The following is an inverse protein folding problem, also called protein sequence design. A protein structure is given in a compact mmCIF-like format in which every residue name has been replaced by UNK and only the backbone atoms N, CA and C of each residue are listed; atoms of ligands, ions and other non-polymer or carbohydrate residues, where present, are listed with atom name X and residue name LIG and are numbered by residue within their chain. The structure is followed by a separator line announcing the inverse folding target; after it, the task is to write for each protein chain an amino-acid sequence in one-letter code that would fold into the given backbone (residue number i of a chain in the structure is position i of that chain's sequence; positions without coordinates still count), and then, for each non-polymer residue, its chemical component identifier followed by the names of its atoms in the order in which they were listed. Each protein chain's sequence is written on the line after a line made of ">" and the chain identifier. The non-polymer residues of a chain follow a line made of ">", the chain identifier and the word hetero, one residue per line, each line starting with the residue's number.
data_IF_522067825256
#
_entry.id   IF_522067825256
#
_cell.length_a   1.000
_cell.length_b   1.000
_cell.length_c   1.000
_cell.angle_alpha   90.00
_cell.angle_beta   90.00
_cell.angle_gamma   90.00
#
_symmetry.space_group_name_H-M   'P 1'
#
loop_
_entity.id
_entity.type
_entity.pdbx_description
1 polymer ?
#
# COMPACT_ATOMS: atom_id res chain seq x y z
N UNK A 1 -27.56 15.66 -25.70
CA UNK A 1 -27.22 14.35 -25.79
C UNK A 1 -28.18 13.65 -25.53
N UNK A 2 -29.21 12.85 -25.97
CA UNK A 2 -30.43 12.11 -25.50
C UNK A 2 -29.76 11.50 -24.43
N UNK A 3 -31.04 11.02 -23.22
CA UNK A 3 -30.68 10.80 -22.27
C UNK A 3 -30.45 8.57 -22.25
N UNK A 4 -30.91 8.45 -23.91
CA UNK A 4 -31.12 7.34 -24.02
C UNK A 4 -28.90 6.73 -24.43
N UNK A 5 -28.67 7.82 -24.88
CA UNK A 5 -27.42 8.37 -25.63
C UNK A 5 -26.21 8.20 -24.44
N UNK A 6 -26.63 9.04 -23.42
CA UNK A 6 -26.07 8.99 -22.12
C UNK A 6 -25.52 7.87 -21.64
N UNK A 7 -26.93 7.21 -21.18
CA UNK A 7 -27.04 5.35 -20.75
C UNK A 7 -26.12 4.42 -21.50
N UNK A 8 -26.15 4.37 -22.66
CA UNK A 8 -25.24 3.65 -23.34
C UNK A 8 -23.75 3.74 -23.14
N UNK A 9 -23.15 4.91 -23.03
CA UNK A 9 -21.90 5.51 -22.75
C UNK A 9 -21.33 5.31 -21.63
N UNK A 10 -22.22 5.45 -20.15
CA UNK A 10 -21.76 5.09 -18.70
C UNK A 10 -21.89 3.72 -18.49
N UNK A 11 -22.36 3.05 -19.71
CA UNK A 11 -22.62 1.64 -19.38
C UNK A 11 -21.50 0.94 -20.08
N UNK A 12 -20.88 1.42 -21.46
CA UNK A 12 -19.44 0.74 -22.09
C UNK A 12 -18.42 1.34 -21.27
N UNK A 13 -18.31 2.65 -20.56
CA UNK A 13 -17.39 3.46 -19.83
C UNK A 13 -17.32 2.35 -18.74
N UNK A 14 -18.37 2.00 -18.14
CA UNK A 14 -18.74 1.03 -16.74
C UNK A 14 -17.68 -0.37 -17.95
N UNK A 15 -18.06 -1.11 -18.41
CA UNK A 15 -17.79 -2.22 -18.49
C UNK A 15 -16.39 -2.42 -19.23
N UNK A 16 -16.30 -1.13 -19.97
CA UNK A 16 -14.76 -1.36 -20.35
C UNK A 16 -13.88 -0.97 -19.15
N UNK A 17 -13.88 -0.42 -18.20
CA UNK A 17 -13.23 0.03 -16.84
C UNK A 17 -13.02 -1.25 -15.97
N UNK A 18 -14.23 -1.64 -15.65
CA UNK A 18 -14.24 -3.11 -15.24
C UNK A 18 -13.11 -4.50 -15.70
N UNK A 19 -13.52 -4.63 -16.90
CA UNK A 19 -12.67 -5.61 -17.46
C UNK A 19 -11.45 -5.22 -17.64
N UNK A 20 -10.95 -4.00 -18.05
CA UNK A 20 -9.42 -3.26 -17.82
C UNK A 20 -8.90 -3.62 -16.60
N UNK A 21 -9.96 -3.13 -15.67
CA UNK A 21 -9.65 -3.67 -14.29
C UNK A 21 -9.23 -4.83 -13.66
N UNK A 22 -9.77 -5.63 -13.98
CA UNK A 22 -9.92 -7.21 -13.99
C UNK A 22 -8.40 -7.36 -14.12
N UNK A 23 -7.90 -7.40 -15.54
CA UNK A 23 -6.73 -7.28 -16.31
C UNK A 23 -5.36 -6.84 -15.33
N UNK A 24 -6.00 -5.62 -14.72
CA UNK A 24 -4.60 -4.93 -14.29
C UNK A 24 -4.31 -5.37 -12.94
N UNK A 25 -5.62 -5.86 -12.49
CA UNK A 25 -5.52 -6.51 -10.95
C UNK A 25 -5.22 -7.80 -10.87
N UNK A 26 -4.76 -8.48 -11.93
CA UNK A 26 -3.79 -9.82 -12.11
C UNK A 26 -2.45 -9.44 -12.23
N UNK A 27 -2.04 -8.29 -13.39
CA UNK A 27 -0.93 -7.61 -13.00
C UNK A 27 -0.36 -7.47 -11.69
N UNK A 28 -1.06 -6.70 -10.98
CA UNK A 28 -0.76 -5.76 -10.23
C UNK A 28 -0.70 -6.63 -8.77
N UNK A 29 -1.47 -7.25 -8.54
CA UNK A 29 -0.88 -8.50 -7.39
C UNK A 29 0.09 -9.77 -7.84
N UNK A 30 0.26 -10.17 -8.95
CA UNK A 30 1.53 -10.88 -9.24
C UNK A 30 3.02 -10.12 -9.59
N UNK A 31 3.17 -9.09 -10.71
CA UNK A 31 3.94 -8.46 -11.10
C UNK A 31 4.52 -6.79 -10.93
N UNK A 32 3.55 -6.18 -9.86
CA UNK A 32 3.92 -5.02 -9.44
C UNK A 32 4.11 -4.73 -8.08
N UNK A 33 5.11 -3.77 -8.31
CA UNK A 33 5.68 -3.19 -6.94
C UNK A 33 4.97 -3.48 -5.30
N UNK A 34 5.52 -3.94 -4.44
CA UNK A 34 4.20 -4.19 -3.13
C UNK A 34 4.01 -5.81 -3.22
N UNK A 35 4.44 -6.69 -4.54
CA UNK A 35 3.45 -8.32 -4.65
C UNK A 35 5.01 -8.82 -3.42
N UNK A 36 3.91 -9.91 -3.18
CA UNK A 36 4.49 -10.72 -2.11
C UNK A 36 5.42 -11.35 -2.83
N UNK A 37 5.40 -11.92 -4.19
CA UNK A 37 5.49 -12.76 -4.92
C UNK A 37 7.45 -12.00 -5.64
N UNK A 38 7.12 -11.24 -5.66
CA UNK A 38 8.76 -10.61 -5.84
C UNK A 38 9.46 -10.78 -4.97
N UNK A 39 9.06 -10.84 -3.49
CA UNK A 39 9.52 -10.33 -2.48
C UNK A 39 9.87 -11.88 -2.79
N UNK A 40 9.34 -13.12 -2.56
CA UNK A 40 9.63 -14.11 -2.64
C UNK A 40 10.82 -14.45 -3.53
N UNK A 41 10.91 -14.17 -4.84
CA UNK A 41 11.60 -14.38 -5.70
C UNK A 41 13.40 -13.98 -4.95
N UNK A 42 12.77 -12.39 -4.56
CA UNK A 42 14.14 -11.46 -4.18
C UNK A 42 14.78 -12.30 -2.41
N UNK A 43 14.06 -13.20 -1.79
CA UNK A 43 14.23 -14.24 -0.78
C UNK A 43 14.84 -15.29 -1.53
N UNK A 44 14.80 -16.16 -2.59
CA UNK A 44 15.07 -17.31 -3.74
C UNK A 44 16.44 -16.93 -3.83
N UNK A 45 16.38 -15.37 -4.62
CA UNK A 45 17.76 -14.88 -4.82
C UNK A 45 18.75 -14.64 -4.04
N UNK A 46 18.67 -14.62 -2.31
CA UNK A 46 19.58 -14.20 -1.17
C UNK A 46 19.32 -12.60 -1.22
N UNK A 47 18.52 -12.06 -1.23
CA UNK A 47 18.54 -10.37 -1.73
C UNK A 47 19.06 -9.74 -0.26
N UNK A 48 20.24 -8.48 0.07
CA UNK A 48 20.62 -8.07 1.15
C UNK A 48 19.91 -7.43 1.56
N UNK A 49 20.27 -6.81 3.08
CA UNK A 49 18.90 -5.83 3.46
C UNK A 49 18.65 -4.39 3.06
N UNK A 50 19.58 -3.57 2.09
CA UNK A 50 19.82 -3.10 1.03
C UNK A 50 18.89 -2.79 0.33
N UNK A 51 18.76 -4.31 -0.56
CA UNK A 51 17.78 -4.07 -2.01
C UNK A 51 16.88 -4.27 -1.29
N UNK A 52 16.25 -4.92 -0.30
CA UNK A 52 14.44 -4.75 0.35
C UNK A 52 14.27 -3.24 0.43
N UNK A 53 15.42 -2.53 1.08
CA UNK A 53 14.91 -1.42 1.07
C UNK A 53 14.92 0.00 -0.05
N UNK A 54 15.34 -0.58 -0.77
CA UNK A 54 15.00 -0.11 -1.98
C UNK A 54 13.63 -0.33 -2.68
N UNK A 55 13.59 -1.79 -2.63
CA UNK A 55 12.40 -2.26 -2.89
C UNK A 55 11.12 -1.60 -2.66
N UNK A 56 11.28 -1.72 -1.23
CA UNK A 56 10.16 -0.91 -0.44
C UNK A 56 10.10 0.62 -0.79
N UNK A 57 10.96 1.14 -0.83
CA UNK A 57 11.61 3.09 -1.29
C UNK A 57 10.67 3.10 -2.16
N UNK A 58 10.87 2.00 -3.41
CA UNK A 58 10.48 2.46 -4.88
C UNK A 58 8.95 2.87 -5.34
N UNK A 59 8.01 2.37 -4.46
CA UNK A 59 6.85 2.74 -3.99
C UNK A 59 6.69 4.08 -3.54
N UNK A 60 7.54 4.20 -2.68
CA UNK A 60 7.34 6.15 -2.32
C UNK A 60 8.15 6.92 -3.36
N UNK A 61 9.32 6.76 -3.83
CA UNK A 61 9.90 7.68 -5.01
C UNK A 61 9.29 7.25 -6.63
N UNK A 62 7.93 6.27 -6.53
CA UNK A 62 6.92 6.36 -7.88
C UNK A 62 5.90 7.30 -7.50
N UNK A 63 5.89 7.45 -6.43
CA UNK A 63 4.43 9.01 -6.14
C UNK A 63 5.35 10.27 -6.92
N UNK A 64 6.62 10.76 -6.71
CA UNK A 64 7.29 11.69 -7.42
C UNK A 64 6.94 11.84 -9.15
N UNK A 65 6.66 10.78 -9.57
CA UNK A 65 6.50 10.73 -11.22
C UNK A 65 4.75 11.21 -11.46
N UNK A 66 4.28 11.18 -10.40
CA UNK A 66 2.79 11.60 -10.50
C UNK A 66 2.64 13.41 -10.91
N UNK A 67 3.47 13.96 -10.53
CA UNK A 67 3.39 15.31 -11.17
C UNK A 67 3.92 15.54 -12.54
N UNK A 68 4.71 14.48 -12.90
CA UNK A 68 5.10 14.81 -13.79
C UNK A 68 3.84 14.14 -15.50
N UNK A 69 3.21 13.11 -14.69
CA UNK A 69 1.99 12.34 -15.97
C UNK A 69 0.90 13.69 -15.49
N UNK A 70 0.84 14.69 -14.77
CA UNK A 70 -0.32 15.88 -14.65
C UNK A 70 0.18 16.54 -15.38
N UNK A 71 1.56 17.58 -15.93
CA UNK A 71 2.07 18.09 -16.54
C UNK A 71 2.07 17.84 -18.01
N UNK A 72 2.27 16.34 -18.05
CA UNK A 72 2.59 15.83 -19.73
C UNK A 72 0.93 16.33 -19.86
N UNK A 73 -0.03 15.74 -19.02
CA UNK A 73 -1.55 15.72 -19.94
C UNK A 73 -1.98 17.11 -19.81
N UNK A 74 -1.55 17.85 -19.52
CA UNK A 74 -1.83 19.35 -19.82
C UNK A 74 -1.69 19.76 -21.43
N UNK A 75 -0.18 19.35 -21.87
CA UNK A 75 0.30 19.45 -23.20
C UNK A 75 -0.26 18.68 -24.42
N UNK A 76 -1.18 17.35 -23.81
CA UNK A 76 -1.48 16.54 -24.56
C UNK A 76 -3.14 16.55 -25.01
N UNK A 77 -3.88 16.86 -25.77
CA UNK A 77 -5.29 16.72 -26.17
C UNK A 77 -5.75 15.24 -26.34
N UNK A 78 -5.45 14.06 -26.55
CA UNK A 78 -5.46 13.24 -26.32
C UNK A 78 -5.09 12.41 -24.93
N UNK A 79 -5.84 12.35 -23.81
CA UNK A 79 -4.98 11.79 -22.72
C UNK A 79 -5.54 10.32 -22.63
N UNK A 80 -6.13 9.57 -23.46
CA UNK A 80 -6.74 8.71 -23.28
C UNK A 80 -4.65 7.38 -24.22
N UNK A 81 -4.48 7.94 -25.28
CA UNK A 81 -3.57 7.49 -25.98
C UNK A 81 -2.23 7.55 -24.96
N UNK A 82 -1.74 8.72 -24.33
CA UNK A 82 -0.95 9.39 -23.50
C UNK A 82 -1.07 7.92 -22.14
N UNK A 83 -1.95 7.78 -21.81
CA UNK A 83 -2.23 7.17 -20.48
C UNK A 83 -2.03 5.42 -20.88
N UNK A 84 -2.63 5.07 -22.34
CA UNK A 84 -2.38 3.49 -22.84
C UNK A 84 -1.07 3.38 -23.01
N UNK A 85 -0.18 4.37 -23.60
CA UNK A 85 1.22 4.12 -23.92
C UNK A 85 1.93 3.83 -22.79
N UNK A 86 1.81 4.70 -21.49
CA UNK A 86 2.52 4.67 -20.50
C UNK A 86 2.66 3.85 -20.17
N UNK A 87 1.07 3.32 -19.52
CA UNK A 87 0.71 2.31 -18.58
C UNK A 87 1.31 1.13 -19.42
N UNK A 88 1.44 0.83 -20.57
CA UNK A 88 2.27 -0.34 -21.56
C UNK A 88 3.43 -0.24 -21.45
N UNK A 89 4.39 0.84 -21.27
CA UNK A 89 5.73 0.54 -20.95
C UNK A 89 5.81 -0.06 -19.95
N UNK A 90 5.23 0.59 -18.32
CA UNK A 90 5.21 0.49 -16.96
C UNK A 90 5.16 -1.19 -17.37
N UNK A 91 4.17 -1.73 -17.83
CA UNK A 91 3.68 -3.17 -17.78
C UNK A 91 4.67 -4.19 -18.79
N UNK A 92 5.05 -3.58 -19.75
CA UNK A 92 6.13 -4.64 -20.75
C UNK A 92 7.46 -4.39 -19.60
N UNK A 93 7.67 -3.60 -18.94
CA UNK A 93 9.34 -3.64 -18.21
C UNK A 93 9.05 -5.05 -17.59
N UNK A 94 8.03 -5.29 -17.01
CA UNK A 94 7.80 -6.12 -16.32
C UNK A 94 7.68 -7.79 -16.44
N UNK A 95 7.79 -7.75 -18.04
CA UNK A 95 7.63 -8.90 -18.91
C UNK A 95 9.43 -9.79 -18.53
N UNK A 96 10.36 -8.49 -18.42
CA UNK A 96 11.61 -9.46 -18.06
C UNK A 96 11.89 -9.13 -17.09
N UNK A 97 10.83 -9.33 -15.97
CA UNK A 97 11.78 -9.34 -14.34
C UNK A 97 12.37 -10.82 -14.19
N UNK A 98 11.84 -11.86 -15.14
CA UNK A 98 12.55 -13.22 -15.14
C UNK A 98 13.92 -13.21 -15.82
N UNK A 99 14.34 -12.56 -16.25
CA UNK A 99 15.63 -12.45 -16.57
C UNK A 99 16.92 -12.11 -15.51
N UNK A 100 16.71 -11.58 -14.41
CA UNK A 100 17.48 -11.51 -13.58
C UNK A 100 17.71 -12.70 -13.29
N UNK A 101 17.32 -14.01 -13.22
CA UNK A 101 17.71 -15.27 -12.79
C UNK A 101 18.62 -15.80 -14.19
N UNK A 102 19.24 -15.15 -15.33
CA UNK A 102 19.88 -15.71 -16.62
C UNK A 102 21.37 -14.67 -15.83
N UNK A 103 21.26 -13.47 -15.01
CA UNK A 103 22.53 -13.29 -14.40
C UNK A 103 23.82 -14.22 -13.66
N UNK A 104 24.89 -13.87 -13.71
CA UNK A 104 26.00 -14.96 -13.18
C UNK A 104 26.13 -14.73 -11.92
N UNK A 105 25.70 -13.52 -11.61
CA UNK A 105 25.31 -12.77 -9.85
C UNK A 105 23.87 -12.98 -9.54
N UNK A 106 23.78 -13.53 -8.63
CA UNK A 106 22.37 -12.97 -8.28
C UNK A 106 21.96 -11.96 -7.55
N UNK A 107 22.82 -11.03 -7.17
CA UNK A 107 23.40 -9.61 -7.07
C UNK A 107 22.76 -8.79 -7.64
N UNK A 108 23.62 -9.17 -8.83
CA UNK A 108 23.74 -8.06 -9.50
C UNK A 108 22.14 -8.38 -10.60
N UNK A 109 21.47 -9.53 -10.51
CA UNK A 109 20.08 -9.81 -11.24
C UNK A 109 19.22 -9.17 -10.03
N UNK A 110 19.13 -9.48 -8.48
CA UNK A 110 18.31 -8.20 -8.11
C UNK A 110 18.61 -6.54 -8.73
N UNK A 111 19.66 -6.41 -8.70
CA UNK A 111 19.51 -5.00 -8.99
C UNK A 111 19.07 -4.14 -10.63
N UNK A 112 19.24 -5.56 -11.44
CA UNK A 112 18.56 -5.33 -12.66
C UNK A 112 17.27 -5.27 -12.66
N UNK A 113 16.49 -6.12 -11.66
CA UNK A 113 15.07 -6.55 -11.36
C UNK A 113 14.52 -5.12 -10.75
N UNK A 114 15.32 -4.51 -9.85
CA UNK A 114 14.79 -3.45 -8.78
C UNK A 114 14.96 -2.49 -9.91
N UNK A 115 15.50 -1.95 -11.10
CA UNK A 115 15.90 -0.87 -11.89
C UNK A 115 14.33 -0.77 -12.39
N UNK A 116 14.54 -2.39 -12.79
CA UNK A 116 12.63 -2.50 -13.93
C UNK A 116 11.93 -2.22 -13.33
N UNK A 117 11.77 -2.38 -11.99
CA UNK A 117 10.41 -2.24 -10.95
C UNK A 117 10.52 -0.54 -10.76
N UNK A 118 11.63 0.02 -11.03
CA UNK A 118 12.07 0.93 -10.50
C UNK A 118 11.10 2.00 -11.56
N UNK A 119 11.24 1.74 -12.74
CA UNK A 119 10.68 2.73 -13.77
C UNK A 119 9.09 2.07 -14.47
N UNK A 120 9.56 1.00 -14.04
CA UNK A 120 7.51 0.19 -14.02
C UNK A 120 6.82 1.03 -13.00
N UNK A 121 7.57 1.09 -12.07
CA UNK A 121 6.09 1.45 -11.03
C UNK A 121 6.07 3.18 -11.19
N UNK A 122 6.75 4.00 -11.75
CA UNK A 122 6.90 5.83 -11.97
C UNK A 122 6.05 5.06 -13.49
N UNK A 123 6.36 4.90 -14.52
CA UNK A 123 4.64 4.53 -15.46
C UNK A 123 3.86 4.04 -14.90
N UNK A 124 3.68 3.07 -14.23
CA UNK A 124 2.46 2.93 -13.25
C UNK A 124 2.06 3.73 -12.60
N UNK A 125 2.26 4.93 -11.98
CA UNK A 125 1.99 5.99 -11.15
C UNK A 125 1.42 7.33 -11.57
N UNK A 126 2.53 7.21 -13.24
CA UNK A 126 2.08 8.48 -13.84
C UNK A 126 0.31 7.65 -15.02
N UNK A 127 0.49 6.52 -15.19
CA UNK A 127 -0.61 6.40 -16.05
C UNK A 127 -1.78 6.19 -14.89
N UNK A 128 -1.84 6.04 -13.84
CA UNK A 128 -2.58 5.84 -12.86
C UNK A 128 -3.42 7.36 -12.81
N UNK A 129 -2.50 8.32 -12.48
CA UNK A 129 -3.32 9.84 -12.21
C UNK A 129 -4.29 10.33 -13.69
N UNK A 130 -3.05 9.95 -14.71
CA UNK A 130 -4.29 9.94 -16.15
C UNK A 130 -5.21 9.79 -16.24
N UNK A 131 -5.35 8.51 -15.76
CA UNK A 131 -6.33 7.20 -15.95
C UNK A 131 -7.85 7.84 -14.96
N UNK A 132 -7.17 8.03 -14.15
CA UNK A 132 -8.08 8.69 -13.01
C UNK A 132 -8.72 10.07 -13.01
N UNK A 133 -8.08 10.87 -13.63
CA UNK A 133 -8.62 12.28 -14.53
C UNK A 133 -9.71 12.36 -15.73
N UNK A 134 -9.00 11.03 -16.67
CA UNK A 134 -9.57 11.08 -17.66
C UNK A 134 -11.09 10.44 -17.39
N UNK A 135 -11.26 9.13 -16.80
CA UNK A 135 -12.80 8.53 -16.21
C UNK A 135 -13.54 9.50 -15.25
N UNK A 136 -12.80 10.11 -14.84
CA UNK A 136 -13.44 10.82 -13.55
C UNK A 136 -14.70 12.46 -14.45
N UNK A 137 -13.88 12.56 -15.45
CA UNK A 137 -14.49 13.52 -16.45
C UNK A 137 -15.82 12.61 -17.73
N UNK A 138 -15.85 10.94 -17.46
CA UNK A 138 -17.06 10.49 -18.25
C UNK A 138 -18.13 10.20 -16.97
N UNK A 139 -17.53 10.15 -16.00
CA UNK A 139 -18.75 9.72 -15.15
C UNK A 139 -19.60 11.04 -14.43
N UNK A 140 -20.87 11.13 -14.47
CA UNK A 140 -20.97 12.20 -13.20
C UNK A 140 -21.04 12.03 -11.86
N UNK A 141 -20.61 13.36 -11.74
CA UNK A 141 -20.78 13.50 -10.07
C UNK A 141 -21.44 12.44 -9.07
N UNK A 142 -22.63 12.57 -9.61
CA UNK A 142 -23.71 11.78 -8.83
C UNK A 142 -23.50 10.35 -8.91
N UNK A 143 -23.35 9.85 -9.65
CA UNK A 143 -22.68 8.58 -9.70
C UNK A 143 -21.52 7.94 -9.33
N UNK A 144 -20.52 8.47 -9.75
CA UNK A 144 -18.88 8.47 -9.18
C UNK A 144 -18.42 7.82 -8.07
N UNK A 145 -19.32 7.56 -7.21
CA UNK A 145 -18.65 6.70 -5.87
C UNK A 145 -19.14 5.64 -6.27
N UNK A 146 -20.32 5.34 -6.56
CA UNK A 146 -21.20 4.16 -6.65
C UNK A 146 -20.13 3.34 -7.32
N UNK A 147 -19.99 4.23 -8.78
CA UNK A 147 -19.09 3.07 -9.85
C UNK A 147 -17.79 3.14 -9.08
N UNK A 148 -16.93 3.62 -8.81
CA UNK A 148 -15.65 3.23 -7.98
C UNK A 148 -15.86 2.43 -7.07
N UNK A 149 -16.86 2.56 -6.25
CA UNK A 149 -17.07 1.05 -5.14
C UNK A 149 -17.31 0.13 -5.39
N UNK A 150 -18.21 -0.28 -6.57
CA UNK A 150 -19.07 -1.51 -7.10
C UNK A 150 -17.41 -1.97 -7.93
N UNK A 151 -16.58 -0.89 -8.50
CA UNK A 151 -15.37 -1.53 -9.73
C UNK A 151 -13.96 -1.96 -8.50
N UNK A 152 -14.09 -1.49 -7.57
CA UNK A 152 -12.92 -2.06 -6.95
C UNK A 152 -13.40 -3.36 -5.58
N UNK A 153 -14.68 -2.84 -5.13
CA UNK A 153 -14.83 -4.67 -4.95
C UNK A 153 -14.85 -5.61 -5.76
N UNK A 154 -15.41 -5.49 -7.01
CA UNK A 154 -15.23 -6.60 -8.13
C UNK A 154 -13.89 -6.89 -8.35
N UNK A 155 -13.07 -6.26 -8.43
CA UNK A 155 -11.21 -6.19 -7.99
C UNK A 155 -10.82 -6.70 -7.13
N UNK A 156 -11.04 -6.27 -6.17
CA UNK A 156 -10.64 -7.22 -4.93
C UNK A 156 -10.85 -8.30 -4.85
N UNK A 157 -12.21 -9.09 -5.19
CA UNK A 157 -12.45 -10.62 -5.47
C UNK A 157 -11.71 -11.15 -5.96
N UNK A 158 -11.23 -10.35 -7.41
CA UNK A 158 -10.54 -11.10 -8.62
C UNK A 158 -8.57 -11.23 -7.84
N UNK A 159 -8.37 -9.98 -7.21
CA UNK A 159 -7.30 -10.44 -6.72
C UNK A 159 -6.90 -11.12 -5.61
N UNK A 160 -7.48 -11.46 -5.06
CA UNK A 160 -8.04 -12.34 -3.70
C UNK A 160 -7.74 -13.71 -4.57
N UNK A 161 -8.74 -14.09 -5.32
CA UNK A 161 -8.82 -15.42 -5.88
C UNK A 161 -7.38 -15.49 -7.15
N UNK A 162 -6.79 -14.78 -7.45
CA UNK A 162 -5.74 -14.74 -8.58
C UNK A 162 -4.13 -15.10 -7.36
N UNK A 163 -4.14 -14.32 -6.26
CA UNK A 163 -3.36 -14.35 -5.06
C UNK A 163 -3.23 -15.79 -4.39
N UNK A 164 -4.18 -16.19 -4.44
CA UNK A 164 -4.87 -17.29 -3.20
C UNK A 164 -3.87 -18.74 -4.70
N UNK A 165 -5.12 -18.79 -5.67
CA UNK A 165 -4.87 -19.62 -6.86
C UNK A 165 -2.71 -19.90 -7.06
N UNK A 166 -1.87 -18.45 -7.21
CA UNK A 166 -0.93 -18.57 -7.79
C UNK A 166 0.05 -18.89 -6.49
N UNK A 167 -0.27 -18.28 -5.07
CA UNK A 167 0.62 -18.40 -3.82
C UNK A 167 0.55 -20.41 -3.50
N UNK A 168 -0.65 -20.80 -3.92
CA UNK A 168 -1.02 -22.36 -3.68
C UNK A 168 0.15 -23.44 -4.50
N UNK A 169 -0.01 -22.80 -5.51
CA UNK A 169 1.07 -23.34 -7.03
C UNK A 169 2.10 -22.84 -6.68
N UNK A 170 2.69 -21.54 -5.58
CA UNK A 170 3.89 -21.13 -5.51
C UNK A 170 4.59 -22.43 -4.22
N UNK A 171 3.54 -22.17 -3.21
CA UNK A 171 4.21 -23.02 -1.92
C UNK A 171 4.64 -25.10 -2.77
N UNK A 172 3.57 -25.42 -3.54
CA UNK A 172 3.72 -26.81 -4.12
C UNK A 172 5.40 -27.32 -4.29
N UNK A 173 6.12 -26.39 -4.99
CA UNK A 173 7.42 -25.92 -4.77
C UNK A 173 8.37 -26.71 -3.51
N UNK A 174 7.98 -26.36 -2.31
CA UNK A 174 8.38 -26.71 -0.72
C UNK A 174 7.19 -27.52 -0.66
N UNK A 175 6.57 -28.18 -0.93
CA UNK A 175 5.58 -28.68 -0.16
C UNK A 175 5.93 -30.13 0.41
N UNK A 176 5.19 -30.26 1.77
CA UNK A 176 5.19 -31.67 2.25
C UNK A 176 4.44 -32.58 1.66
N UNK A 177 4.20 -33.96 2.51
CA UNK A 177 3.62 -35.13 2.10
C UNK A 177 2.12 -35.10 1.31
N UNK A 178 1.12 -33.90 1.76
CA UNK A 178 0.11 -33.87 1.60
C UNK A 178 0.38 -33.14 -0.08
N UNK A 179 0.87 -32.32 -0.05
CA UNK A 179 1.29 -31.37 -1.51
C UNK A 179 1.96 -32.66 -2.65
N UNK A 180 2.80 -33.35 -2.16
CA UNK A 180 3.42 -34.26 -3.02
C UNK A 180 2.44 -34.99 -3.36
N UNK A 181 1.94 -35.69 -2.96
CA UNK A 181 0.51 -36.45 -3.52
C UNK A 181 -0.54 -35.85 -3.85
N UNK A 182 -0.69 -34.74 -3.93
CA UNK A 182 -1.56 -33.52 -5.27
C UNK A 182 -0.59 -33.57 -6.01
N UNK A 183 0.95 -33.51 -6.25
CA UNK A 183 1.84 -33.82 -7.16
C UNK A 183 1.63 -34.61 -8.45
N UNK A 184 1.80 -35.83 -7.26
CA UNK A 184 1.94 -37.17 -8.09
C UNK A 184 0.65 -37.72 -8.60
N UNK A 185 -0.67 -37.26 -8.49
CA UNK A 185 -1.87 -37.32 -8.90
C UNK A 185 -1.89 -36.23 -10.59
N UNK A 186 -1.12 -35.61 -10.63
CA UNK A 186 -0.92 -34.23 -11.93
C UNK A 186 0.03 -35.37 -12.76
N UNK A 187 0.80 -36.22 -12.38
CA UNK A 187 2.33 -36.72 -12.95
C UNK A 187 3.29 -35.54 -13.40
N UNK A 188 3.40 -34.44 -11.98
CA UNK A 188 4.00 -33.25 -12.51
C UNK A 188 5.35 -33.38 -11.09
N UNK A 189 5.92 -34.29 -10.93
CA UNK A 189 6.93 -34.39 -9.80
C UNK A 189 8.03 -34.16 -10.50
N UNK A 190 8.40 -34.24 -11.72
CA UNK A 190 9.65 -33.47 -12.00
C UNK A 190 9.47 -31.98 -12.32
N UNK A 191 8.80 -31.34 -12.27
CA UNK A 191 8.45 -30.02 -12.59
C UNK A 191 8.27 -29.33 -11.38
N UNK A 192 7.63 -29.96 -10.39
CA UNK A 192 7.66 -29.08 -9.04
C UNK A 192 8.61 -29.34 -7.88
N UNK A 193 9.60 -29.03 -7.63
CA UNK A 193 11.23 -29.12 -7.72
C UNK A 193 11.61 -27.73 -7.16
N UNK A 194 12.46 -27.49 -5.63
CA UNK A 194 12.48 -26.38 -5.57
C UNK A 194 13.43 -25.76 -5.95
N UNK A 195 14.14 -26.07 -6.78
CA UNK A 195 14.78 -25.47 -8.02
C UNK A 195 14.21 -24.91 -9.00
N UNK A 196 13.09 -24.96 -9.31
CA UNK A 196 12.27 -24.68 -10.70
C UNK A 196 11.49 -23.50 -9.91
N UNK A 197 10.98 -23.17 -8.65
CA UNK A 197 11.01 -22.08 -8.11
C UNK A 197 10.59 -20.79 -8.36
N UNK A 198 11.97 -20.41 -8.56
CA UNK A 198 11.85 -19.29 -9.11
C UNK A 198 12.26 -18.86 -10.69
N UNK A 199 12.06 -20.37 -11.12
CA UNK A 199 11.47 -19.92 -12.31
C UNK A 199 10.24 -20.00 -12.77
N UNK A 200 9.35 -20.54 -12.17
CA UNK A 200 7.68 -20.64 -12.20
C UNK A 200 7.29 -19.31 -12.08
N UNK A 201 8.16 -18.48 -10.64
CA UNK A 201 7.80 -16.96 -10.61
C UNK A 201 8.24 -16.07 -11.65
N UNK A 202 9.01 -16.35 -12.60
CA UNK A 202 9.31 -16.15 -13.36
C UNK A 202 8.47 -15.77 -14.68
N UNK A 203 7.72 -17.20 -15.16
CA UNK A 203 6.93 -17.22 -16.12
C UNK A 203 5.89 -16.40 -15.02
N UNK A 204 4.53 -16.47 -14.10
CA UNK A 204 4.06 -15.78 -13.19
C UNK A 204 4.27 -14.50 -14.11
N UNK A 205 4.96 -13.70 -13.44
CA UNK A 205 5.52 -11.93 -13.95
C UNK A 205 5.75 -12.13 -15.46
N UNK A 206 5.89 -13.20 -16.32
CA UNK A 206 5.71 -12.75 -17.80
C UNK A 206 4.01 -12.92 -18.28
N UNK A 207 3.51 -13.93 -17.73
CA UNK A 207 1.92 -14.31 -17.77
C UNK A 207 1.08 -12.89 -16.87
N UNK A 208 1.24 -12.32 -15.84
CA UNK A 208 0.82 -11.33 -15.50
C UNK A 208 1.13 -9.99 -16.61
N UNK A 209 2.21 -10.22 -16.50
CA UNK A 209 2.38 -8.93 -17.49
C UNK A 209 1.82 -9.11 -18.93
N UNK A 210 1.55 -10.05 -19.87
CA UNK A 210 0.76 -9.75 -21.06
C UNK A 210 -0.84 -9.67 -20.44
N UNK A 211 -0.86 -10.67 -19.48
CA UNK A 211 -2.18 -10.16 -19.41
C UNK A 211 -2.82 -8.73 -18.57
N UNK A 212 -1.72 -8.03 -18.33
CA UNK A 212 -2.19 -6.74 -17.55
C UNK A 212 -1.84 -5.64 -19.18
N UNK A 213 -1.35 -6.30 -20.24
CA UNK A 213 -1.08 -5.28 -21.55
C UNK A 213 -2.20 -5.90 -22.36
N UNK A 214 -2.70 -7.16 -22.42
CA UNK A 214 -4.40 -7.75 -23.15
C UNK A 214 -5.21 -6.85 -22.29
N UNK A 215 -5.22 -6.43 -21.06
CA UNK A 215 -6.03 -5.63 -20.57
C UNK A 215 -6.29 -3.73 -20.90
N UNK A 216 -5.38 -3.38 -21.55
CA UNK A 216 -5.30 -2.11 -22.93
C UNK A 216 -6.00 -2.06 -23.32
N UNK A 217 -6.24 -3.14 -24.33
CA UNK A 217 -7.26 -3.29 -25.45
C UNK A 217 -8.57 -2.72 -24.73
N UNK A 218 -8.75 -3.39 -24.10
CA UNK A 218 -9.82 -2.56 -23.71
C UNK A 218 -10.39 -1.36 -23.04
N UNK A 219 -9.01 -0.77 -22.55
CA UNK A 219 -9.06 0.73 -22.26
C UNK A 219 -9.04 1.31 -23.31
N UNK A 220 -8.63 0.54 -24.95
CA UNK A 220 -8.47 1.61 -25.87
C UNK A 220 -9.87 1.57 -26.37
N UNK A 221 -11.00 0.75 -26.04
CA UNK A 221 -12.20 0.96 -26.23
C UNK A 221 -13.10 1.93 -25.36
N UNK A 222 -12.63 2.35 -24.85
CA UNK A 222 -13.14 3.73 -23.64
C UNK A 222 -13.36 5.02 -24.61
N UNK A 223 -14.47 5.80 -24.70
CA UNK A 223 -14.70 6.62 -25.64
C UNK A 223 -14.14 8.50 -24.31
N UNK A 224 -13.60 9.19 -24.92
CA UNK A 224 -12.59 10.12 -24.89
C UNK A 224 -13.46 11.49 -24.87
N UNK A 225 -13.49 12.26 -23.94
CA UNK A 225 -14.05 14.10 -24.22
C UNK A 225 -12.59 14.73 -24.58
N UNK A 226 -12.77 15.62 -25.48
CA UNK A 226 -12.03 16.40 -25.59
C UNK A 226 -12.13 17.77 -24.09
N UNK A 227 -11.19 18.14 -23.80
CA UNK A 227 -11.07 19.44 -22.34
C UNK A 227 -10.98 20.97 -22.78
N UNK A 228 -11.60 21.32 -22.62
CA UNK A 228 -11.13 22.92 -22.92
C UNK A 228 -10.10 23.60 -21.96
N UNK A 229 -8.68 24.27 -22.10
CA UNK A 229 -7.93 23.95 -21.57
C UNK A 229 -8.04 25.52 -20.73
N UNK A 230 -7.69 25.13 -19.38
CA UNK A 230 -8.05 26.27 -18.17
C UNK A 230 -7.50 26.11 -16.98
N UNK A 231 -5.87 26.71 -16.99
CA UNK A 231 -5.55 26.77 -15.88
C UNK A 231 -4.25 27.53 -15.57
N UNK A 232 -4.85 29.02 -15.03
CA UNK A 232 -3.80 30.14 -15.11
C UNK A 232 -3.64 30.18 -13.28
N UNK A 233 -3.06 29.19 -12.68
CA UNK A 233 -3.10 28.82 -11.23
C UNK A 233 -1.22 29.08 -11.04
N UNK A 234 -0.73 30.11 -10.58
CA UNK A 234 0.55 29.88 -10.38
C UNK A 234 1.13 28.83 -9.67
N UNK A 235 1.51 28.00 -10.22
CA UNK A 235 2.27 26.97 -9.30
C UNK A 235 2.97 26.83 -7.80
N UNK A 236 3.60 28.18 -7.68
CA UNK A 236 4.82 28.79 -6.33
C UNK A 236 3.93 29.17 -5.52
N UNK A 237 2.77 29.68 -5.67
CA UNK A 237 1.78 30.57 -5.17
C UNK A 237 1.47 29.24 -4.18
N UNK A 238 0.44 28.22 -5.19
CA UNK A 238 0.19 27.32 -4.63
C UNK A 238 0.98 26.24 -3.58
N UNK A 239 2.40 26.04 -4.04
CA UNK A 239 3.28 25.26 -2.92
C UNK A 239 3.62 26.09 -2.07
N UNK A 240 3.60 27.40 -2.05
CA UNK A 240 4.13 28.23 -0.45
C UNK A 240 3.23 28.63 0.30
N UNK A 241 2.33 28.74 0.15
CA UNK A 241 1.27 28.77 1.25
C UNK A 241 0.74 28.14 2.38
N UNK A 242 0.93 26.73 1.97
CA UNK A 242 0.56 25.88 3.18
C UNK A 242 1.95 26.19 4.41
N UNK A 243 3.21 26.00 3.79
CA UNK A 243 4.09 26.35 4.93
C UNK A 243 4.06 27.71 5.90
N UNK A 244 3.14 28.34 5.69
CA UNK A 244 3.14 29.83 6.19
C UNK A 244 1.87 29.31 7.24
N UNK A 245 1.15 28.21 7.20
CA UNK A 245 0.04 27.96 8.51
C UNK A 245 0.89 27.51 9.46
N UNK A 246 1.08 27.87 10.85
CA UNK A 246 1.48 27.18 11.93
C UNK A 246 0.98 25.93 12.76
N UNK A 247 -0.08 25.60 11.86
CA UNK A 247 -0.91 24.23 12.84
C UNK A 247 -0.64 23.30 11.60
N UNK A 248 -0.39 23.43 10.20
CA UNK A 248 -0.24 22.98 9.42
C UNK A 248 1.32 22.37 9.50
N UNK A 249 2.04 23.43 9.65
CA UNK A 249 3.70 22.96 9.91
C UNK A 249 3.54 22.00 11.07
N UNK A 250 3.02 22.00 12.35
CA UNK A 250 3.24 21.03 13.08
C UNK A 250 2.57 19.94 12.89
N UNK A 251 1.66 19.89 12.36
CA UNK A 251 0.91 18.59 11.78
C UNK A 251 1.64 17.59 10.21
N UNK A 252 3.22 18.47 10.05
CA UNK A 252 3.97 18.01 8.80
C UNK A 252 4.98 17.19 10.00
N UNK A 253 5.02 17.68 10.89
CA UNK A 253 6.22 17.61 12.03
C UNK A 253 5.74 15.93 12.39
N UNK A 254 4.44 16.07 12.70
CA UNK A 254 4.02 14.93 13.37
C UNK A 254 3.87 13.92 12.33
N UNK A 255 3.47 13.98 11.15
CA UNK A 255 3.32 13.43 9.54
C UNK A 255 4.84 12.99 9.81
N UNK A 256 5.67 13.28 9.05
CA UNK A 256 7.22 13.12 8.87
C UNK A 256 7.82 12.11 10.04
N UNK A 257 7.38 12.61 10.83
CA UNK A 257 7.92 11.78 12.83
C UNK A 257 7.59 10.31 12.61
N UNK A 258 5.76 10.17 12.06
CA UNK A 258 5.46 8.92 11.96
C UNK A 258 5.73 8.08 10.72
N UNK A 259 5.89 8.58 9.47
CA UNK A 259 6.10 8.01 8.53
C UNK A 259 7.59 8.01 8.82
N UNK A 260 8.70 8.52 9.62
CA UNK A 260 10.24 7.74 9.42
C UNK A 260 9.80 7.19 10.22
N UNK A 261 9.39 6.49 11.46
CA UNK A 261 9.57 5.51 12.24
C UNK A 261 8.77 4.27 11.80
N UNK A 262 7.54 4.77 10.83
CA UNK A 262 7.25 3.27 9.87
C UNK A 262 8.01 2.53 9.34
N UNK A 263 8.70 3.89 8.40
CA UNK A 263 9.78 3.55 7.43
C UNK A 263 10.55 2.43 7.67
N UNK A 264 10.76 2.53 8.87
CA UNK A 264 12.86 2.14 9.75
C UNK A 264 11.89 0.60 9.32
N UNK A 265 10.53 -0.25 9.63
CA UNK A 265 10.66 -1.59 9.83
C UNK A 265 9.73 -1.81 8.26
N UNK A 266 9.40 -1.20 7.70
CA UNK A 266 8.90 -1.47 5.89
C UNK A 266 9.11 -1.97 5.43
N UNK A 267 10.50 -2.48 5.00
CA UNK A 267 11.27 -3.30 4.38
C UNK A 267 11.20 -5.04 4.91
N UNK A 268 10.76 -5.00 5.79
CA UNK A 268 11.53 -6.37 6.41
C UNK A 268 10.27 -7.01 6.93
N UNK A 269 8.75 -6.98 6.74
CA UNK A 269 7.54 -7.30 7.16
C UNK A 269 7.51 -8.64 6.49
N UNK A 270 7.68 -8.76 4.94
CA UNK A 270 7.70 -9.88 3.66
C UNK A 270 9.01 -10.83 3.91
N UNK A 271 9.84 -10.16 4.19
CA UNK A 271 11.49 -10.97 4.09
C UNK A 271 11.27 -11.62 5.40
N UNK A 272 11.22 -11.59 6.54
CA UNK A 272 10.66 -11.95 7.77
C UNK A 272 9.52 -13.00 8.04
N UNK A 273 8.50 -13.12 7.32
CA UNK A 273 7.42 -13.45 7.01
C UNK A 273 7.95 -14.75 6.33
N UNK A 274 8.50 -15.09 5.02
CA UNK A 274 8.94 -16.12 4.37
C UNK A 274 10.03 -16.73 4.51
N UNK A 275 11.57 -15.65 5.00
CA UNK A 275 12.91 -16.31 5.40
C UNK A 275 12.48 -16.56 7.02
N UNK A 276 12.74 -15.64 7.93
CA UNK A 276 12.41 -16.76 9.46
C UNK A 276 11.59 -16.97 9.77
N UNK A 277 10.18 -17.18 9.56
CA UNK A 277 9.01 -17.11 9.90
C UNK A 277 8.70 -18.65 8.91
N UNK A 278 9.40 -18.94 7.93
CA UNK A 278 9.57 -19.96 6.84
C UNK A 278 7.69 -20.38 6.12
N UNK A 279 7.25 -19.24 6.55
CA UNK A 279 5.87 -19.09 6.02
C UNK A 279 5.83 -19.31 4.69
N UNK A 280 4.79 -19.98 3.91
CA UNK A 280 4.50 -20.19 2.71
C UNK A 280 3.72 -18.96 2.52
N UNK A 281 3.59 -18.63 0.58
CA UNK A 281 2.66 -17.09 0.20
C UNK A 281 1.63 -17.73 0.26
N UNK A 282 0.88 -18.81 0.43
CA UNK A 282 -0.36 -18.84 0.72
C UNK A 282 -0.93 -18.47 2.35
N UNK A 283 -0.35 -18.93 3.28
CA UNK A 283 -0.39 -18.09 4.20
C UNK A 283 0.06 -16.60 4.45
N UNK A 284 0.81 -16.19 3.64
CA UNK A 284 1.20 -14.72 3.49
C UNK A 284 -0.18 -13.68 3.13
N UNK A 285 -0.39 -14.88 1.98
CA UNK A 285 -1.68 -14.12 1.57
C UNK A 285 -3.00 -14.00 2.85
N UNK A 286 -3.05 -15.16 3.63
CA UNK A 286 -4.32 -15.11 4.99
C UNK A 286 -3.76 -14.29 5.65
N UNK A 287 -2.96 -13.60 5.92
CA UNK A 287 -2.49 -12.89 6.72
C UNK A 287 -2.67 -11.50 5.97
N UNK A 288 -2.38 -10.99 5.10
CA UNK A 288 -2.71 -9.73 4.51
C UNK A 288 -4.42 -9.62 4.03
N UNK A 289 -5.11 -10.99 4.14
CA UNK A 289 -6.47 -11.05 3.74
C UNK A 289 -6.99 -10.57 5.44
N UNK A 290 -6.56 -10.95 6.61
CA UNK A 290 -6.97 -10.94 7.51
C UNK A 290 -6.60 -9.57 7.64
N UNK A 291 -5.49 -9.05 7.73
CA UNK A 291 -5.59 -7.07 7.87
C UNK A 291 -6.31 -6.76 7.33
N UNK A 292 -6.63 -6.77 5.72
CA UNK A 292 -6.98 -6.01 4.72
C UNK A 292 -9.34 -5.86 5.57
N UNK A 293 -9.17 -6.94 5.78
CA UNK A 293 -10.86 -7.69 6.06
C UNK A 293 -10.85 -6.43 7.44
N UNK A 294 -10.47 -6.54 8.36
CA UNK A 294 -9.96 -5.54 9.60
C UNK A 294 -9.92 -4.67 9.47
N UNK A 295 -8.84 -3.71 8.60
CA UNK A 295 -9.32 -2.81 7.87
C UNK A 295 -10.65 -2.36 7.22
N UNK A 296 -11.15 -2.99 6.99
CA UNK A 296 -12.28 -2.53 5.88
C UNK A 296 -13.46 -2.09 6.71
N UNK A 297 -13.76 -3.38 8.11
CA UNK A 297 -14.68 -3.37 9.41
C UNK A 297 -14.67 -2.23 10.17
N UNK A 298 -13.06 -1.55 10.37
CA UNK A 298 -13.09 -0.79 11.59
C UNK A 298 -13.01 0.40 11.05
N UNK A 299 -13.54 0.65 9.27
CA UNK A 299 -13.45 2.32 8.89
C UNK A 299 -15.06 2.67 9.61
N UNK A 300 -16.21 2.17 10.47
CA UNK A 300 -17.33 2.16 10.47
C UNK A 300 -17.11 3.03 11.97
N UNK A 301 -16.33 1.93 12.81
CA UNK A 301 -15.75 2.30 14.24
C UNK A 301 -14.95 3.75 14.29
N UNK A 302 -14.17 3.68 13.17
CA UNK A 302 -12.96 5.15 13.33
C UNK A 302 -14.09 6.11 12.86
N UNK A 303 -14.85 6.34 12.06
CA UNK A 303 -15.64 7.62 11.31
C UNK A 303 -15.98 7.76 12.66
N UNK A 304 -17.38 7.32 13.22
CA UNK A 304 -17.95 7.36 14.78
C UNK A 304 -17.28 7.88 15.91
N UNK A 305 -16.31 7.11 15.89
CA UNK A 305 -15.10 8.00 17.25
C UNK A 305 -14.54 9.16 16.50
N UNK A 306 -13.97 9.14 15.66
CA UNK A 306 -13.65 10.27 15.31
C UNK A 306 -14.51 11.57 15.46
N UNK A 307 -15.86 11.49 14.84
CA UNK A 307 -16.82 12.78 14.96
C UNK A 307 -16.89 12.85 16.83
N UNK A 308 -17.03 11.95 17.74
CA UNK A 308 -17.43 12.16 18.61
C UNK A 308 -15.94 12.88 19.61
N UNK A 309 -15.02 12.34 19.33
CA UNK A 309 -14.11 12.15 20.59
C UNK A 309 -12.65 13.43 19.58
N UNK A 310 -12.76 13.38 18.29
CA UNK A 310 -12.18 14.14 17.79
C UNK A 310 -10.49 13.38 16.79
N UNK A 311 -10.10 14.25 16.38
CA UNK A 311 -9.07 13.33 15.44
C UNK A 311 -7.89 13.27 16.49
N UNK A 312 -7.63 14.27 17.01
CA UNK A 312 -6.51 13.53 17.97
C UNK A 312 -6.16 12.88 19.22
N UNK A 313 -7.17 12.72 19.50
CA UNK A 313 -7.70 11.66 20.45
C UNK A 313 -7.41 9.93 20.05
N UNK A 314 -8.37 10.10 18.56
CA UNK A 314 -8.29 8.75 17.76
C UNK A 314 -6.54 8.53 17.38
N UNK A 315 -5.93 9.75 17.04
CA UNK A 315 -4.71 9.26 16.67
C UNK A 315 -3.70 8.99 17.76
N UNK A 316 -3.87 9.64 18.83
CA UNK A 316 -3.36 9.03 20.06
C UNK A 316 -3.50 6.99 20.48
N UNK A 317 -4.85 6.71 19.85
CA UNK A 317 -4.66 5.29 19.83
C UNK A 317 -3.84 4.50 18.71
N UNK A 318 -4.19 4.88 17.51
CA UNK A 318 -3.21 4.69 16.58
C UNK A 318 -2.15 4.42 16.94
N UNK A 319 -1.36 5.76 17.45
CA UNK A 319 0.21 5.98 17.62
C UNK A 319 0.61 5.17 19.04
N UNK A 320 -0.65 4.38 19.90
CA UNK A 320 0.07 3.60 20.70
C UNK A 320 0.08 1.95 19.98
N UNK A 321 -1.36 1.97 19.65
CA UNK A 321 -1.14 0.54 18.85
C UNK A 321 0.11 -0.04 17.61
N UNK A 322 0.38 1.43 17.11
CA UNK A 322 1.21 1.67 15.77
C UNK A 322 2.81 1.03 16.65
N UNK A 323 3.15 1.23 17.55
CA UNK A 323 4.26 1.23 18.52
C UNK A 323 4.25 -0.33 19.18
N UNK A 324 2.73 -0.72 19.68
CA UNK A 324 2.87 -2.32 20.27
C UNK A 324 2.85 -3.65 19.34
N UNK A 325 2.17 -2.94 17.99
CA UNK A 325 2.13 -4.04 16.74
C UNK A 325 3.47 -4.41 16.56
N UNK A 326 4.32 -3.45 16.29
CA UNK A 326 6.29 -4.36 15.72
C UNK A 326 6.19 -4.99 17.21
N UNK A 327 5.99 -4.81 18.20
CA UNK A 327 7.04 -5.21 19.59
C UNK A 327 6.11 -6.95 19.12
N UNK A 328 5.15 -7.25 18.79
CA UNK A 328 4.07 -8.52 18.47
C UNK A 328 5.43 -9.32 17.68
N UNK A 329 6.62 -9.24 17.00
CA UNK A 329 6.81 -9.59 16.05
C UNK A 329 8.21 -10.20 16.53
N UNK A 330 8.57 -9.39 17.74
CA UNK A 330 9.96 -9.94 18.48
C UNK A 330 9.64 -11.26 19.18
N UNK A 331 8.36 -11.47 19.40
CA UNK A 331 7.89 -12.79 19.97
C UNK A 331 7.69 -14.22 18.90
N UNK A 332 7.56 -13.89 17.36
CA UNK A 332 7.56 -14.83 16.62
C UNK A 332 8.74 -15.17 15.85
N UNK A 333 8.83 -16.97 15.21
CA UNK A 333 10.28 -18.09 15.10
C UNK A 333 9.45 -18.68 14.35
N UNK A 334 9.50 -19.34 13.47
CA UNK A 334 9.55 -20.86 12.57
C UNK A 334 8.34 -21.51 13.76
N UNK A 335 8.85 -21.88 14.67
CA UNK A 335 7.90 -22.60 15.27
C UNK A 335 6.60 -22.09 16.09
N UNK A 336 6.68 -20.58 16.20
CA UNK A 336 6.16 -20.44 16.90
C UNK A 336 5.46 -18.81 16.67
N UNK A 337 4.36 -18.56 15.75
CA UNK A 337 4.08 -17.53 14.64
C UNK A 337 2.47 -17.11 15.30
N UNK A 338 1.66 -17.70 16.08
CA UNK A 338 0.35 -17.71 16.16
C UNK A 338 0.27 -16.46 16.61
N UNK A 339 0.90 -15.63 17.17
CA UNK A 339 0.32 -14.08 17.61
C UNK A 339 0.39 -13.30 16.33
N UNK A 340 0.79 -13.75 14.75
CA UNK A 340 0.91 -13.17 13.96
C UNK A 340 -0.40 -12.83 13.49
N UNK A 341 -1.68 -13.04 13.87
CA UNK A 341 -2.93 -13.51 13.48
C UNK A 341 -3.77 -12.39 14.20
N UNK A 342 -3.54 -12.18 15.69
CA UNK A 342 -3.75 -11.32 16.14
C UNK A 342 -2.79 -10.04 16.04
N UNK A 343 -1.86 -9.71 15.94
CA UNK A 343 -0.97 -8.51 14.99
C UNK A 343 -1.84 -8.53 13.62
N UNK A 344 -2.03 -9.24 12.42
CA UNK A 344 -2.73 -8.61 11.69
C UNK A 344 -4.34 -8.15 12.44
N UNK A 345 -4.49 -8.49 12.97
CA UNK A 345 -6.05 -8.06 13.36
C UNK A 345 -5.99 -6.25 13.69
N UNK A 346 -4.86 -6.09 14.89
CA UNK A 346 -4.64 -5.54 15.42
C UNK A 346 -3.77 -3.79 14.63
N UNK A 347 -3.40 -4.72 13.62
CA UNK A 347 -2.51 -3.43 12.71
C UNK A 347 -3.56 -3.08 11.56
N UNK A 348 -4.43 -4.05 10.88
CA UNK A 348 -5.10 -3.69 10.15
C UNK A 348 -6.47 -2.62 11.09
N UNK A 349 -6.61 -2.99 12.16
CA UNK A 349 -7.54 -1.75 13.37
C UNK A 349 -7.17 -0.94 13.08
N UNK A 350 -5.71 -0.50 13.35
CA UNK A 350 -5.06 0.55 13.77
C UNK A 350 -5.17 1.76 12.56
N UNK A 351 -4.25 0.93 11.18
CA UNK A 351 -3.95 1.54 10.01
C UNK A 351 -5.38 2.20 9.62
N UNK A 352 -6.62 1.69 9.51
CA UNK A 352 -7.74 1.91 8.81
C UNK A 352 -7.78 3.08 9.58
N UNK A 353 -7.64 3.46 10.86
CA UNK A 353 -7.90 4.77 12.13
C UNK A 353 -7.00 5.62 11.40
N UNK A 354 -5.24 5.14 11.40
CA UNK A 354 -4.42 6.32 10.62
C UNK A 354 -4.63 7.07 9.66
N UNK A 355 -5.30 5.91 8.92
CA UNK A 355 -5.39 6.84 7.22
C UNK A 355 -6.89 7.45 7.08
N UNK A 356 -8.04 7.35 8.17
CA UNK A 356 -8.98 8.51 8.28
C UNK A 356 -8.65 9.79 8.59
N UNK A 357 -8.00 9.50 10.02
CA UNK A 357 -7.67 10.80 11.01
C UNK A 357 -6.61 11.71 9.72
N UNK A 358 -5.78 11.30 9.49
CA UNK A 358 -4.57 11.97 8.92
C UNK A 358 -5.44 12.80 7.92
N UNK A 359 -6.22 12.24 7.03
CA UNK A 359 -6.97 13.14 5.79
C UNK A 359 -7.93 13.73 6.48
N UNK A 360 -8.64 13.63 7.41
CA UNK A 360 -9.42 14.82 8.28
C UNK A 360 -8.51 15.58 8.94
N UNK A 361 -7.20 15.25 9.32
CA UNK A 361 -6.80 16.63 10.04
C UNK A 361 -6.10 16.98 9.08
N UNK A 362 -5.43 16.78 7.49
CA UNK A 362 -4.96 17.91 6.39
C UNK A 362 -6.30 18.67 6.17
N UNK A 363 -7.53 17.95 6.00
CA UNK A 363 -8.70 18.92 5.36
C UNK A 363 -9.04 19.76 6.90
N UNK A 364 -9.21 19.52 7.51
CA UNK A 364 -9.30 20.23 9.07
C UNK A 364 -8.64 22.15 9.08
N UNK A 365 -7.53 21.65 8.54
CA UNK A 365 -6.38 22.81 8.76
C UNK A 365 -6.68 23.62 7.57
N UNK A 366 -6.80 22.36 6.11
CA UNK A 366 -6.84 23.13 4.92
C UNK A 366 -7.50 24.46 4.41
N UNK A 367 -7.33 25.48 4.02
CA UNK A 367 -8.82 26.64 3.46
C UNK A 367 -9.43 25.94 3.03
N UNK A 368 -10.71 26.27 2.46
CA UNK A 368 -11.98 26.01 1.24
C UNK A 368 -10.88 26.41 0.00
N UNK A 369 -11.18 25.43 -1.28
CA UNK A 369 -10.78 25.27 -2.44
C UNK A 369 -8.89 24.64 -2.21
N UNK A 370 -8.62 25.00 -1.18
CA UNK A 370 -6.97 24.69 -1.01
C UNK A 370 -6.75 23.52 -0.99
N UNK A 371 -7.68 22.24 -0.09
CA UNK A 371 -7.64 20.94 0.30
C UNK A 371 -6.68 20.39 -0.72
N UNK A 372 -6.78 20.35 -1.96
CA UNK A 372 -5.35 19.50 -2.39
C UNK A 372 -4.52 19.67 -2.18
N UNK A 373 -3.90 21.04 -2.33
CA UNK A 373 -2.61 21.17 -2.54
C UNK A 373 -1.97 21.23 -0.48
N UNK A 374 -2.51 21.65 0.08
CA UNK A 374 -2.44 21.19 1.41
C UNK A 374 -2.26 19.36 1.42
N UNK A 375 -2.83 18.61 1.06
CA UNK A 375 -3.05 17.23 0.54
C UNK A 375 -2.02 16.99 -0.11
N UNK A 376 -1.42 17.13 -0.90
CA UNK A 376 -0.33 16.90 -1.83
C UNK A 376 0.97 17.30 -1.23
N UNK A 377 1.16 18.19 -0.31
CA UNK A 377 2.45 18.47 0.09
C UNK A 377 2.42 17.75 1.36
N UNK A 378 1.33 17.74 1.65
CA UNK A 378 2.01 16.48 3.15
C UNK A 378 2.13 15.38 2.69
N UNK A 379 1.14 14.92 1.70
CA UNK A 379 1.75 13.45 0.73
C UNK A 379 3.65 13.58 0.63
N UNK A 380 3.80 14.63 -0.06
CA UNK A 380 5.07 14.94 -0.64
C UNK A 380 6.26 15.04 0.99
N UNK A 381 5.83 15.70 1.43
CA UNK A 381 6.51 15.80 2.95
C UNK A 381 6.69 14.40 3.67
N UNK A 382 5.96 13.89 4.12
CA UNK A 382 5.96 12.69 4.66
C UNK A 382 6.46 11.64 3.87
N UNK A 383 6.41 11.62 2.78
CA UNK A 383 6.47 10.29 1.63
C UNK A 383 8.56 10.32 1.36
N UNK A 384 8.67 11.83 1.57
CA UNK A 384 10.58 12.00 1.60
C UNK A 384 11.07 11.11 2.95
N UNK A 385 10.57 11.94 4.19
CA UNK A 385 10.72 11.35 5.18
C UNK A 385 10.96 9.85 5.79
N UNK A 386 9.54 8.58 5.04
CA UNK A 386 9.28 7.86 5.06
C UNK A 386 10.20 6.58 4.48
N UNK A 387 10.75 7.82 2.78
CA UNK A 387 11.43 6.80 1.89
C UNK A 387 13.30 6.98 2.50
N UNK A 388 13.52 8.11 3.13
CA UNK A 388 14.80 8.27 3.89
C UNK A 388 14.77 7.18 5.24
N UNK A 389 14.24 7.24 5.74
CA UNK A 389 14.11 5.91 7.07
C UNK A 389 14.11 4.65 6.51
N UNK A 390 12.95 4.29 5.48
CA UNK A 390 13.31 2.98 4.56
C UNK A 390 14.42 2.32 4.03
N UNK A 391 15.29 3.76 3.51
CA UNK A 391 16.62 3.22 2.19
C UNK A 391 17.70 3.34 3.95
N UNK A 392 17.52 4.43 4.80
CA UNK A 392 18.44 4.45 5.86
C UNK A 392 18.48 2.57 6.86
N UNK A 393 17.07 2.27 6.91
CA UNK A 393 17.23 0.96 7.97
C UNK A 393 18.03 -0.11 7.20
N UNK A 394 17.56 -0.12 5.75
CA UNK A 394 18.83 -1.19 4.42
C UNK A 394 20.46 -0.73 4.60
N UNK A 395 20.88 0.54 5.13
CA UNK A 395 21.78 0.96 5.01
C UNK A 395 22.85 0.37 6.17
N UNK A 396 22.01 1.17 7.65
CA UNK A 396 22.38 1.01 9.22
C UNK A 396 21.54 -0.68 9.53
N UNK A 397 21.63 -1.80 8.87
CA UNK A 397 20.68 -2.92 9.05
C UNK A 397 21.87 -3.42 9.62
N UNK A 398 21.14 -3.46 11.68
CA UNK A 398 21.90 -4.26 12.92
C UNK A 398 22.31 -5.39 12.32
N UNK A 399 23.43 -6.39 13.36
CA UNK A 399 23.63 -7.42 13.73
C UNK A 399 22.18 -8.03 14.58
N UNK A 400 22.84 -9.34 14.90
CA UNK A 400 21.97 -10.14 15.64
C UNK A 400 21.93 -9.34 17.36
N UNK A 401 20.97 -9.52 18.15
CA UNK A 401 21.60 -8.90 19.29
C UNK A 401 20.53 -9.86 20.62
N UNK A 402 21.84 -10.72 20.81
CA UNK A 402 21.33 -11.17 22.15
C UNK A 402 21.24 -10.47 23.71
N UNK A 403 19.60 -10.62 24.06
CA UNK A 403 19.06 -9.76 25.38
C UNK A 403 19.13 -10.69 26.75
N UNK A 404 20.42 -12.00 26.58
CA UNK A 404 20.34 -13.19 27.80
C UNK A 404 19.06 -13.68 27.80
N UNK A 405 18.41 -13.95 27.34
CA UNK A 405 16.98 -14.63 27.76
C UNK A 405 16.49 -15.23 25.90
N UNK A 406 17.42 -14.35 24.95
CA UNK A 406 16.76 -14.39 23.95
C UNK A 406 18.11 -13.90 22.65
N UNK A 407 18.44 -14.94 21.60
CA UNK A 407 18.84 -13.93 20.66
C UNK A 407 17.69 -13.41 19.61
N UNK A 408 17.58 -11.96 19.73
CA UNK A 408 16.74 -11.22 18.74
C UNK A 408 17.60 -11.55 16.74
N UNK A 409 17.06 -11.83 16.45
CA UNK A 409 17.27 -11.98 14.68
C UNK A 409 17.27 -10.16 14.56
N UNK A 410 18.16 -9.94 13.55
CA UNK A 410 18.15 -8.28 12.71
C UNK A 410 17.30 -7.44 12.70
N UNK A 411 16.23 -7.88 11.33
CA UNK A 411 14.76 -7.70 11.37
C UNK A 411 13.84 -7.37 12.77
N UNK A 412 14.16 -8.40 13.67
CA UNK A 412 13.31 -8.31 14.67
C UNK A 412 14.34 -7.04 15.96
N UNK A 413 15.17 -6.90 15.67
CA UNK A 413 16.02 -5.50 16.24
C UNK A 413 14.99 -4.53 15.64
N UNK A 414 15.43 -4.07 14.43
CA UNK A 414 14.87 -3.45 13.52
C UNK A 414 13.05 -2.87 13.93
N UNK A 415 12.63 -3.39 14.35
CA UNK A 415 10.99 -4.05 14.67
C UNK A 415 11.32 -3.56 16.02
N UNK A 416 11.43 -3.02 16.94
CA UNK A 416 12.07 -3.02 18.09
C UNK A 416 12.29 -1.29 18.40
N UNK A 417 12.93 -0.93 17.85
CA UNK A 417 13.89 0.55 17.25
C UNK A 417 12.54 1.14 16.51
N UNK A 418 11.91 0.53 15.23
CA UNK A 418 10.52 0.77 14.68
C UNK A 418 9.25 1.03 15.93
N UNK A 419 9.19 0.74 17.32
CA UNK A 419 8.16 0.48 17.61
C UNK A 419 8.63 1.68 18.86
N UNK A 420 9.75 1.76 19.31
CA UNK A 420 10.03 2.96 20.22
C UNK A 420 10.08 4.27 19.45
N UNK A 421 10.33 4.33 18.19
CA UNK A 421 10.39 5.47 17.09
C UNK A 421 8.85 5.47 16.93
N UNK A 422 7.93 4.84 16.89
CA UNK A 422 6.64 5.11 16.67
C UNK A 422 5.86 5.72 17.75
N UNK A 423 5.94 5.14 19.08
CA UNK A 423 5.65 6.16 20.49
C UNK A 423 6.48 7.28 20.49
N UNK A 424 7.96 7.49 19.83
CA UNK A 424 8.22 8.64 20.04
C UNK A 424 6.98 9.68 18.95
N UNK A 425 5.97 9.48 18.44
CA UNK A 425 5.26 9.94 17.67
C UNK A 425 4.47 11.07 18.45
N UNK A 426 4.17 10.57 19.87
CA UNK A 426 3.42 11.31 21.08
C UNK A 426 3.47 12.53 21.37
N UNK A 427 5.19 12.95 20.85
CA UNK A 427 5.82 14.46 21.39
C UNK A 427 5.18 15.27 20.59
N UNK A 428 5.67 14.63 18.94
CA UNK A 428 5.09 15.56 17.83
C UNK A 428 3.77 15.77 17.89
N UNK A 429 3.04 14.55 18.31
CA UNK A 429 0.78 14.71 17.90
C UNK A 429 0.69 15.86 19.04
N UNK A 430 1.24 15.54 20.39
CA UNK A 430 0.95 16.64 21.50
C UNK A 430 1.10 17.72 21.03
N UNK A 431 1.89 18.65 20.19
CA UNK A 431 1.63 19.97 19.59
C UNK A 431 0.92 20.05 18.31
N UNK A 432 -0.02 19.46 17.70
CA UNK A 432 -0.86 19.37 16.80
C UNK A 432 -2.13 20.14 17.84
N UNK A 433 -2.94 21.06 17.49
CA UNK A 433 -3.77 22.14 17.87
C UNK A 433 -4.86 21.33 17.46
N UNK A 434 -5.83 20.78 18.24
CA UNK A 434 -7.31 20.67 17.58
C UNK A 434 -8.27 20.65 18.83
N UNK A 435 -8.81 21.53 18.83
CA UNK A 435 -10.33 21.88 19.41
C UNK A 435 -11.22 21.63 19.56
N UNK A 436 -11.69 20.40 19.08
CA UNK A 436 -12.63 19.25 19.28
C UNK A 436 -12.18 18.29 20.20
N UNK A 437 -10.47 17.80 20.34
CA UNK A 437 -10.39 16.63 21.10
C UNK A 437 -10.70 16.57 22.40
N UNK A 438 -11.13 15.57 22.37
CA UNK A 438 -11.21 15.19 24.00
C UNK A 438 -10.45 14.57 25.14
N UNK A 439 -10.56 14.91 26.24
CA UNK A 439 -8.76 13.46 26.50
C UNK A 439 -9.09 12.10 26.97
N UNK A 440 -7.87 11.36 26.15
CA UNK A 440 -7.94 10.27 26.22
C UNK A 440 -8.69 9.48 27.51
N UNK A 441 -8.15 9.69 28.58
CA UNK A 441 -9.16 9.29 29.76
C UNK A 441 -10.39 8.86 29.46
N UNK A 442 -10.84 10.22 29.27
CA UNK A 442 -12.26 10.73 28.80
C UNK A 442 -13.18 9.52 27.79
N UNK A 443 -12.23 9.65 26.78
CA UNK A 443 -12.78 9.11 25.19
C UNK A 443 -12.77 7.49 25.32
N UNK A 444 -12.18 6.96 26.75
CA UNK A 444 -11.88 5.30 26.71
C UNK A 444 -12.57 4.99 27.45
N UNK A 445 -12.92 5.39 28.63
CA UNK A 445 -13.82 5.59 30.01
C UNK A 445 -14.97 5.60 29.16
N UNK A 446 -15.65 6.49 28.24
CA UNK A 446 -16.82 6.51 27.35
C UNK A 446 -17.14 4.72 27.01
N UNK A 447 -16.07 4.45 25.60
CA UNK A 447 -15.56 3.62 25.07
C UNK A 447 -16.07 2.34 26.07
N UNK A 448 -15.82 2.17 26.93
CA UNK A 448 -15.52 0.79 27.77
C UNK A 448 -16.73 0.81 28.84
N UNK A 449 -17.32 2.00 29.14
CA UNK A 449 -18.83 2.22 29.79
C UNK A 449 -19.85 1.78 29.12
N UNK A 450 -19.69 1.40 27.51
CA UNK A 450 -20.74 1.22 26.67
C UNK A 450 -20.65 -0.64 25.63
N UNK A 451 -18.96 -0.97 26.06
CA UNK A 451 -18.73 -2.14 26.01
C UNK A 451 -19.09 -3.38 27.01
N UNK A 452 -18.60 -2.48 28.39
CA UNK A 452 -18.78 -3.57 29.42
C UNK A 452 -20.23 -3.06 30.41
N UNK A 453 -20.88 -2.60 29.92
CA UNK A 453 -22.07 -2.01 30.87
C UNK A 453 -21.92 -1.28 31.91
N UNK A 454 -20.58 -0.42 31.80
CA UNK A 454 -20.50 0.50 33.12
C UNK A 454 -20.65 1.64 33.31
N UNK A 455 -21.56 2.55 33.72
CA UNK A 455 -21.96 3.72 34.09
C UNK A 455 -20.64 4.44 34.54
N UNK A 456 -20.55 5.03 33.85
CA UNK A 456 -19.13 6.43 33.35
C UNK A 456 -20.12 7.59 33.03
N UNK A 457 -20.45 8.50 34.57
CA UNK A 457 -20.92 9.76 34.26
C UNK A 457 -19.70 10.58 33.18
N UNK A 458 -20.36 10.74 32.19
CA UNK A 458 -19.22 11.37 31.28
C UNK A 458 -19.63 13.11 31.69
N UNK A 459 -19.28 13.61 32.35
CA UNK A 459 -20.17 15.18 32.37
C UNK A 459 -20.38 15.72 30.82
N UNK A 460 -21.77 16.41 30.84
CA UNK A 460 -22.61 17.05 29.76
C UNK A 460 -21.32 18.34 29.69
N UNK A 461 -20.83 18.95 28.75
CA UNK A 461 -20.28 19.97 28.28
C UNK A 461 -21.33 21.20 27.90
N UNK A 462 -21.22 21.91 29.13
CA UNK A 462 -22.05 23.28 28.70
C UNK A 462 -21.12 23.84 27.59
#
# INVERSE_FOLDING_TARGET
>A
MSEKKRGSLIRRVYRSSITEGAFAQVYGNLAQIGSSFITKLMVLMGASPLQYSFLSAIGQISAIWQPLGVAFSHHVSQRKWLCIWITFVGRFLTLFLGLALLFPSHQKGIWFMLTLLFFSAGFQATGANIWIAWVSDLIPLRIRGRFFSRRNQFLLVIGLVVSYVVSYHVDLFEAGERGQSYIARLGAEGFFVPQNQALFLAFVYVFASIVGIIGLSFLALQPERKRAHNSDQSLAQVFREPFQNKNFRLLLIFGSWWMLATGIGSPFWGPFMLKNLQMGLFEVQLYNTLHMGTSLLSFGFWGKFIDRFGNKTAMKICVFLGGLNPLFWLFMSAQNHSILWFEGISSGFMWAGAGIITTNFVLSIAPKRREQAYSGIYAAVVGVFMMSSTLASGIFYPGSLDIGIRVLDPEQVVFGVGALARWGAFIPLALVREYRSVPLRKALAYTMSRVFGWRVRVGKRD
#
